data_IF_104645085980
#
_entry.id   IF_104645085980
#
_cell.length_a   1.000
_cell.length_b   1.000
_cell.length_c   1.000
_cell.angle_alpha   90.00
_cell.angle_beta   90.00
_cell.angle_gamma   90.00
#
_symmetry.space_group_name_H-M   'P 1'
#
loop_
_entity.id
_entity.type
_entity.pdbx_description
1 polymer ?
#
# COMPACT_ATOMS: atom_id res chain seq x y z
N UNK A 1 -7.82 12.06 35.01
CA UNK A 1 -8.69 11.19 33.77
C UNK A 1 -7.37 12.03 32.49
N UNK A 2 -6.82 11.52 31.76
CA UNK A 2 -5.71 11.77 30.83
C UNK A 2 -6.62 12.10 29.53
N UNK A 3 -6.13 13.16 28.81
CA UNK A 3 -6.37 13.95 27.77
C UNK A 3 -6.70 12.51 26.81
N UNK A 4 -5.98 11.75 26.96
CA UNK A 4 -5.80 10.11 26.03
C UNK A 4 -7.36 9.26 26.30
N UNK A 5 -7.39 9.22 28.01
CA UNK A 5 -8.35 8.46 28.34
C UNK A 5 -9.85 8.90 27.89
N UNK A 6 -9.68 10.03 28.11
CA UNK A 6 -11.59 10.76 27.20
C UNK A 6 -11.31 10.83 25.83
N UNK A 7 -10.23 10.63 25.07
CA UNK A 7 -10.00 10.22 23.51
C UNK A 7 -10.56 9.05 22.87
N UNK A 8 -9.87 7.68 24.23
CA UNK A 8 -10.19 6.58 23.67
C UNK A 8 -11.90 5.90 23.94
N UNK A 9 -12.26 6.48 25.23
CA UNK A 9 -13.83 6.43 25.72
C UNK A 9 -14.54 7.42 24.34
N UNK A 10 -14.20 8.52 24.34
CA UNK A 10 -14.94 8.83 22.77
C UNK A 10 -15.47 8.12 21.88
N UNK A 11 -14.26 7.39 21.44
CA UNK A 11 -14.38 6.42 20.08
C UNK A 11 -15.19 5.19 20.28
N UNK A 12 -14.97 4.96 21.65
CA UNK A 12 -16.03 3.49 22.58
C UNK A 12 -17.06 3.99 22.61
N UNK A 13 -17.05 5.37 22.77
CA UNK A 13 -18.95 5.36 22.57
C UNK A 13 -19.59 5.46 21.23
N UNK A 14 -18.76 5.43 20.11
CA UNK A 14 -19.50 6.13 18.51
C UNK A 14 -20.04 4.82 17.86
N UNK A 15 -21.07 4.33 17.80
CA UNK A 15 -21.73 3.30 17.07
C UNK A 15 -20.87 3.80 15.20
N UNK A 16 -19.67 2.71 15.08
CA UNK A 16 -19.34 3.10 13.73
C UNK A 16 -19.72 2.05 13.19
N UNK A 17 -20.21 2.10 11.70
CA UNK A 17 -20.63 1.58 10.68
C UNK A 17 -19.75 1.50 9.45
N UNK A 18 -19.56 0.23 8.11
CA UNK A 18 -19.33 0.48 7.47
C UNK A 18 -20.02 -0.14 6.42
N UNK A 19 -21.00 0.46 5.09
CA UNK A 19 -21.33 0.24 4.36
C UNK A 19 -20.91 0.00 2.77
N UNK A 20 -20.68 -1.24 2.61
CA UNK A 20 -19.83 -1.18 0.94
C UNK A 20 -20.94 -1.99 0.08
N UNK A 21 -21.36 -1.07 -1.01
CA UNK A 21 -22.41 -1.35 -2.01
C UNK A 21 -21.63 -1.52 -3.44
N UNK A 22 -21.48 -2.24 -4.06
CA UNK A 22 -21.19 -2.25 -5.62
C UNK A 22 -22.67 -2.99 -6.51
N UNK A 23 -22.86 -1.47 -6.90
CA UNK A 23 -23.99 -0.94 -8.27
C UNK A 23 -23.03 -0.82 -9.48
N UNK A 24 -23.79 -1.46 -10.64
CA UNK A 24 -23.58 -1.93 -11.57
C UNK A 24 -21.50 -1.31 -12.02
N UNK A 25 -21.05 0.16 -12.30
CA UNK A 25 -20.00 0.11 -12.70
C UNK A 25 -18.94 0.85 -11.51
N UNK A 26 -19.83 0.99 -10.41
CA UNK A 26 -19.30 1.99 -8.97
C UNK A 26 -19.53 1.29 -7.93
N UNK A 27 -18.48 1.61 -6.97
CA UNK A 27 -17.97 0.71 -5.31
C UNK A 27 -18.28 1.95 -4.67
N UNK A 28 -19.29 2.12 -3.99
CA UNK A 28 -19.62 3.13 -2.65
C UNK A 28 -19.34 2.48 -1.80
N UNK A 29 -18.74 3.52 -0.68
CA UNK A 29 -17.66 2.96 0.64
C UNK A 29 -18.83 3.92 1.69
N UNK A 30 -19.49 4.12 2.70
CA UNK A 30 -19.78 4.71 3.54
C UNK A 30 -18.94 4.18 5.55
N UNK A 31 -18.52 5.13 5.74
CA UNK A 31 -18.09 5.31 7.05
C UNK A 31 -19.21 6.01 8.19
N UNK A 32 -20.27 5.29 8.55
CA UNK A 32 -21.24 5.92 9.51
C UNK A 32 -20.64 6.14 11.02
N UNK A 33 -21.13 7.12 11.85
CA UNK A 33 -20.42 7.32 13.24
C UNK A 33 -21.76 8.10 13.75
N UNK A 34 -22.83 7.13 14.22
CA UNK A 34 -24.13 7.26 15.24
C UNK A 34 -25.02 7.41 14.30
N UNK A 35 -24.95 7.06 12.76
CA UNK A 35 -26.03 6.84 12.00
C UNK A 35 -25.82 8.26 10.79
N UNK A 36 -24.76 8.90 11.26
CA UNK A 36 -24.42 9.98 10.41
C UNK A 36 -23.22 9.83 9.82
N UNK A 37 -23.39 9.80 8.04
CA UNK A 37 -22.30 10.43 7.54
C UNK A 37 -21.06 11.08 7.69
N UNK A 38 -20.05 10.43 8.49
CA UNK A 38 -18.25 10.72 8.30
C UNK A 38 -17.85 10.71 7.27
N UNK A 39 -17.78 9.64 6.22
CA UNK A 39 -16.18 9.45 5.06
C UNK A 39 -17.32 8.67 4.11
N UNK A 40 -16.78 8.88 2.46
CA UNK A 40 -17.27 8.84 1.67
C UNK A 40 -15.91 8.32 0.48
N UNK A 41 -16.30 7.09 -0.20
CA UNK A 41 -15.46 6.77 -0.61
C UNK A 41 -16.25 6.36 -1.98
N UNK A 42 -16.07 6.57 -3.07
CA UNK A 42 -16.36 6.50 -4.35
C UNK A 42 -15.46 5.91 -5.59
N UNK A 43 -15.38 4.64 -6.15
CA UNK A 43 -14.83 4.58 -7.65
C UNK A 43 -15.55 3.90 -8.55
N UNK A 44 -14.93 3.95 -9.97
CA UNK A 44 -15.64 3.85 -10.91
C UNK A 44 -15.10 2.60 -11.73
N UNK A 45 -14.92 1.44 -11.95
CA UNK A 45 -14.60 -0.07 -12.07
C UNK A 45 -14.04 0.70 -13.25
N UNK A 46 -14.25 1.71 -14.07
CA UNK A 46 -13.87 2.12 -15.33
C UNK A 46 -12.78 2.76 -15.24
N UNK A 47 -12.11 3.06 -14.44
CA UNK A 47 -11.25 4.42 -14.18
C UNK A 47 -10.04 4.06 -12.92
N UNK A 48 -10.10 2.81 -13.18
CA UNK A 48 -8.92 2.20 -12.37
C UNK A 48 -7.61 2.93 -11.72
N UNK A 49 -7.23 3.29 -10.56
CA UNK A 49 -6.25 4.57 -10.02
C UNK A 49 -5.34 3.07 -10.50
N UNK A 50 -3.83 3.62 -10.61
CA UNK A 50 -3.19 2.91 -11.01
C UNK A 50 -2.22 3.04 -9.56
N UNK A 51 -2.19 3.59 -8.68
CA UNK A 51 -1.28 4.54 -7.67
C UNK A 51 -1.18 2.99 -6.70
N UNK A 52 0.05 2.86 -6.34
CA UNK A 52 0.57 1.40 -6.16
C UNK A 52 0.93 -0.05 -6.92
N UNK A 53 0.56 -0.10 -8.12
CA UNK A 53 1.03 -0.64 -9.02
C UNK A 53 2.48 -0.50 -9.06
N UNK A 54 2.83 -1.88 -9.19
CA UNK A 54 4.36 -1.70 -9.95
C UNK A 54 4.67 -2.18 -10.99
N UNK A 55 5.53 -1.71 -11.97
CA UNK A 55 5.63 -1.74 -13.31
C UNK A 55 7.33 -2.33 -13.20
N UNK A 56 7.47 -3.51 -14.37
CA UNK A 56 9.08 -3.10 -14.91
C UNK A 56 8.75 -2.38 -16.39
N UNK A 57 8.85 -1.06 -16.21
CA UNK A 57 8.99 0.12 -17.03
C UNK A 57 9.98 0.10 -18.09
N UNK A 58 10.09 0.79 -19.04
CA UNK A 58 11.69 1.10 -20.24
C UNK A 58 12.04 2.68 -20.16
N UNK A 59 12.78 3.12 -19.91
CA UNK A 59 13.41 4.30 -19.71
C UNK A 59 13.40 5.11 -21.41
N UNK A 60 12.43 5.93 -21.53
CA UNK A 60 12.32 6.03 -22.85
C UNK A 60 13.61 7.10 -23.00
N UNK A 61 13.68 8.35 -22.14
CA UNK A 61 14.43 9.41 -22.12
C UNK A 61 15.05 10.09 -20.62
N UNK A 62 15.72 10.41 -20.85
CA UNK A 62 16.48 11.53 -19.64
C UNK A 62 17.17 12.59 -19.70
N UNK A 63 16.30 13.48 -18.75
CA UNK A 63 16.66 15.07 -18.89
C UNK A 63 17.49 15.08 -17.57
N UNK A 64 18.48 15.49 -17.37
CA UNK A 64 19.58 16.22 -16.35
C UNK A 64 19.19 17.37 -16.06
N UNK A 65 18.45 18.14 -16.60
CA UNK A 65 17.95 19.56 -16.55
C UNK A 65 16.96 19.52 -15.68
N UNK A 66 16.03 18.45 -15.46
CA UNK A 66 15.08 18.28 -15.09
C UNK A 66 15.17 17.17 -13.52
N UNK A 67 16.19 16.50 -13.89
CA UNK A 67 16.38 15.74 -12.90
C UNK A 67 15.75 14.17 -13.11
N UNK A 68 14.92 14.16 -14.23
CA UNK A 68 14.21 13.45 -14.59
C UNK A 68 14.32 12.57 -15.93
N UNK A 69 13.71 11.13 -15.17
CA UNK A 69 13.55 10.36 -16.59
C UNK A 69 12.18 9.62 -16.80
N UNK A 70 12.10 9.95 -18.40
CA UNK A 70 10.43 9.18 -19.02
C UNK A 70 10.45 8.15 -18.97
N UNK A 71 9.48 7.29 -18.28
CA UNK A 71 9.20 5.84 -18.49
C UNK A 71 8.44 5.24 -19.03
N UNK A 72 8.31 4.61 -19.75
CA UNK A 72 7.06 3.96 -20.90
C UNK A 72 6.84 2.63 -19.60
N UNK A 73 5.29 2.74 -19.23
CA UNK A 73 4.79 1.85 -17.84
C UNK A 73 3.53 1.14 -19.13
N UNK A 74 3.72 0.92 -20.66
CA UNK A 74 2.40 0.30 -21.17
C UNK A 74 1.23 0.84 -21.01
N UNK A 75 1.06 2.26 -20.93
CA UNK A 75 -0.40 3.06 -21.00
C UNK A 75 -0.53 4.18 -21.33
N UNK A 76 0.21 4.54 -22.71
CA UNK A 76 -0.18 5.08 -23.45
C UNK A 76 1.08 6.01 -23.61
N UNK A 77 1.35 6.83 -22.29
CA UNK A 77 1.77 8.27 -21.82
C UNK A 77 3.38 7.65 -21.24
N UNK A 78 4.36 8.36 -21.35
CA UNK A 78 5.36 8.14 -20.55
C UNK A 78 5.46 8.50 -18.91
N UNK A 79 5.40 8.02 -17.95
CA UNK A 79 5.50 8.14 -16.64
C UNK A 79 6.40 8.79 -16.34
N UNK A 80 7.32 9.66 -15.42
CA UNK A 80 8.00 10.56 -15.35
C UNK A 80 8.62 10.01 -14.14
N UNK A 81 9.46 9.77 -13.65
CA UNK A 81 10.64 9.23 -12.41
C UNK A 81 11.69 10.48 -12.35
N UNK A 82 11.36 11.36 -10.83
CA UNK A 82 12.50 12.36 -10.22
C UNK A 82 13.56 11.51 -9.59
N UNK A 83 14.53 11.79 -9.64
CA UNK A 83 15.85 11.85 -9.21
C UNK A 83 15.43 11.65 -7.51
N UNK A 84 14.94 12.63 -7.04
CA UNK A 84 14.15 12.01 -5.42
C UNK A 84 13.18 11.11 -5.21
N UNK A 85 13.57 10.23 -5.91
CA UNK A 85 12.33 9.15 -6.35
C UNK A 85 12.99 7.87 -6.39
N UNK A 86 14.67 8.16 -6.81
CA UNK A 86 15.49 6.90 -7.81
C UNK A 86 16.14 6.32 -5.99
N UNK A 87 15.67 4.69 -6.57
CA UNK A 87 16.45 4.23 -5.26
C UNK A 87 17.85 4.47 -5.30
N UNK A 88 18.57 5.11 -4.34
CA UNK A 88 20.46 5.51 -5.19
C UNK A 88 20.97 4.35 -4.38
N UNK A 89 21.03 3.74 -3.43
CA UNK A 89 21.65 2.47 -2.81
C UNK A 89 21.39 1.32 -3.89
N UNK A 90 20.32 0.74 -4.91
CA UNK A 90 20.15 -0.11 -5.39
C UNK A 90 20.53 0.58 -6.93
N UNK A 91 21.16 1.52 -7.25
CA UNK A 91 21.49 2.59 -8.32
C UNK A 91 23.16 2.64 -8.05
N UNK A 92 23.87 0.73 -8.71
CA UNK A 92 25.29 0.56 -8.73
C UNK A 92 25.95 2.36 -9.43
N UNK A 93 26.27 3.19 -8.57
CA UNK A 93 26.85 4.17 -8.92
C UNK A 93 28.62 4.62 -9.02
N UNK A 94 28.84 3.51 -8.09
CA UNK A 94 30.63 3.36 -8.61
C UNK A 94 31.44 4.76 -7.89
N UNK A 95 30.57 4.80 -7.44
CA UNK A 95 31.32 6.33 -7.05
C UNK A 95 31.00 7.65 -7.29
N UNK A 96 30.07 7.75 -8.24
CA UNK A 96 29.61 8.72 -9.04
C UNK A 96 28.58 9.86 -8.54
N UNK A 97 28.05 11.03 -9.14
CA UNK A 97 27.43 11.72 -7.91
C UNK A 97 25.59 11.24 -8.26
N UNK A 98 24.99 11.16 -7.44
CA UNK A 98 23.90 10.91 -7.20
C UNK A 98 22.95 11.88 -8.36
N UNK A 99 23.22 11.76 -9.72
CA UNK A 99 22.69 12.46 -10.42
C UNK A 99 21.64 11.03 -11.72
N UNK A 100 20.87 11.89 -11.93
CA UNK A 100 19.54 11.02 -12.67
C UNK A 100 20.38 9.78 -14.14
N UNK A 101 20.96 11.37 -15.13
CA UNK A 101 22.11 10.31 -15.83
C UNK A 101 22.74 9.61 -15.37
N UNK A 102 23.55 9.00 -14.02
CA UNK A 102 24.26 8.51 -13.81
C UNK A 102 23.65 7.07 -12.99
N UNK A 103 22.60 6.85 -13.11
CA UNK A 103 21.38 5.83 -12.68
C UNK A 103 21.08 5.26 -13.59
N UNK A 104 20.50 5.74 -14.53
CA UNK A 104 19.55 5.54 -16.08
C UNK A 104 19.86 5.84 -17.21
N UNK A 105 19.87 5.52 -18.00
CA UNK A 105 19.90 5.15 -19.94
C UNK A 105 18.78 5.27 -20.22
N UNK A 106 19.05 6.05 -21.27
CA UNK A 106 17.63 5.25 -22.90
C UNK A 106 17.43 4.16 -23.11
N UNK A 107 16.60 3.40 -23.21
CA UNK A 107 16.72 1.89 -23.05
C UNK A 107 16.65 0.50 -22.27
N UNK A 108 17.25 1.41 -20.99
CA UNK A 108 17.06 0.50 -19.50
C UNK A 108 15.76 0.23 -19.16
N UNK A 109 15.85 -1.09 -18.64
CA UNK A 109 14.43 -1.38 -17.68
C UNK A 109 14.87 -0.95 -15.89
N UNK A 110 13.53 -0.73 -15.37
CA UNK A 110 13.77 -0.01 -14.23
C UNK A 110 12.33 -0.35 -13.64
N UNK A 111 12.47 -1.01 -12.16
CA UNK A 111 11.67 -1.38 -11.73
C UNK A 111 10.81 0.07 -10.89
N UNK A 112 9.63 -0.17 -10.86
CA UNK A 112 9.14 0.85 -10.54
C UNK A 112 7.68 1.25 -10.23
N UNK A 113 7.62 1.91 -9.00
CA UNK A 113 5.72 1.81 -8.55
C UNK A 113 5.19 3.44 -8.52
N UNK A 114 3.49 3.41 -9.14
CA UNK A 114 2.90 4.65 -9.57
C UNK A 114 2.46 5.30 -8.62
N UNK A 115 3.02 6.46 -8.23
CA UNK A 115 2.80 7.44 -6.83
C UNK A 115 1.51 8.10 -7.16
N UNK A 116 1.32 8.80 -8.25
CA UNK A 116 0.10 9.45 -8.85
C UNK A 116 -0.46 9.31 -10.13
N UNK A 117 -1.83 9.16 -9.96
CA UNK A 117 -2.17 8.82 -11.65
C UNK A 117 -2.25 9.80 -12.53
N UNK A 118 -2.00 9.90 -14.11
CA UNK A 118 -2.25 10.63 -14.66
C UNK A 118 -3.18 12.00 -15.07
N UNK A 119 -2.70 12.86 -14.72
CA UNK A 119 -3.84 13.84 -14.99
C UNK A 119 -3.99 15.14 -15.97
N UNK A 120 -4.52 15.18 -16.93
CA UNK A 120 -4.68 15.93 -18.08
C UNK A 120 -3.62 15.68 -19.17
N UNK A 121 -2.21 16.55 -19.57
CA UNK A 121 -1.27 15.98 -20.00
C UNK A 121 -0.01 15.63 -19.62
N UNK A 122 -0.78 15.01 -18.47
CA UNK A 122 1.02 14.67 -17.61
C UNK A 122 0.70 13.79 -17.19
N UNK A 123 2.00 12.91 -17.68
CA UNK A 123 1.93 11.16 -17.19
C UNK A 123 1.78 10.76 -15.80
N UNK A 124 2.00 9.69 -15.19
CA UNK A 124 1.80 9.13 -13.90
C UNK A 124 3.23 9.04 -13.51
N UNK A 125 3.43 9.65 -11.57
CA UNK A 125 4.54 10.00 -11.19
C UNK A 125 4.50 8.63 -11.10
N UNK A 126 6.08 8.24 -10.75
CA UNK A 126 6.80 7.29 -10.24
C UNK A 126 7.74 7.22 -9.13
N UNK A 127 8.12 6.18 -8.55
CA UNK A 127 9.20 6.06 -7.48
C UNK A 127 9.70 4.58 -7.84
N UNK A 128 11.12 4.85 -7.76
CA UNK A 128 11.99 3.24 -7.79
C UNK A 128 12.13 2.82 -6.20
N UNK A 129 11.62 3.11 -5.54
CA UNK A 129 11.60 3.15 -3.98
C UNK A 129 10.20 2.14 -3.87
N UNK A 130 10.51 0.91 -3.79
CA UNK A 130 9.18 0.07 -4.06
C UNK A 130 8.27 -0.02 -2.03
N UNK A 131 7.26 0.25 -1.97
CA UNK A 131 6.60 -0.32 -1.08
C UNK A 131 5.23 -0.82 -0.97
N UNK A 132 5.24 -1.75 -0.07
CA UNK A 132 3.71 -2.61 -0.33
C UNK A 132 2.88 -2.66 1.33
N UNK A 133 2.05 -2.15 0.88
CA UNK A 133 1.11 -1.26 2.26
C UNK A 133 0.51 -2.95 2.72
N UNK A 134 0.53 -3.43 3.98
CA UNK A 134 -0.15 -4.25 4.97
C UNK A 134 -1.07 -3.71 5.81
N UNK A 135 -1.89 -3.65 6.53
CA UNK A 135 -2.44 -3.82 7.17
C UNK A 135 -1.81 -2.88 8.93
N UNK A 136 -1.21 -4.02 9.32
CA UNK A 136 -0.39 -3.26 10.16
C UNK A 136 0.94 -2.62 9.86
N UNK A 137 1.55 -2.69 9.00
CA UNK A 137 2.90 -2.12 8.35
C UNK A 137 3.25 -1.94 6.71
N UNK A 138 3.78 -1.40 6.31
CA UNK A 138 4.38 -1.34 5.27
C UNK A 138 5.29 -1.88 4.76
N UNK A 139 5.74 -2.57 3.84
CA UNK A 139 7.07 -3.30 3.96
C UNK A 139 7.82 -2.44 2.25
N UNK A 140 9.17 -2.37 3.57
CA UNK A 140 9.94 -1.77 2.07
C UNK A 140 11.16 -2.43 1.41
N UNK A 141 11.53 -2.99 0.81
CA UNK A 141 12.22 -4.12 0.03
C UNK A 141 13.87 -3.35 -0.03
N UNK A 142 14.63 -4.16 0.61
CA UNK A 142 15.99 -3.00 0.21
C UNK A 142 16.15 -1.99 1.25
N UNK A 143 15.49 -1.61 1.78
CA UNK A 143 14.87 -0.82 3.10
C UNK A 143 15.76 -1.38 4.20
N UNK A 144 16.73 -0.47 4.64
CA UNK A 144 17.70 -1.03 6.26
C UNK A 144 16.84 0.11 7.14
N UNK A 145 15.80 1.00 7.11
CA UNK A 145 15.12 1.72 7.87
C UNK A 145 13.96 1.33 8.88
N UNK A 146 13.74 0.86 9.88
CA UNK A 146 12.53 0.55 10.53
C UNK A 146 11.71 1.58 11.55
N UNK A 147 10.53 2.31 10.54
CA UNK A 147 10.13 3.29 11.22
C UNK A 147 8.60 2.94 12.35
N UNK A 148 8.31 3.46 12.78
CA UNK A 148 7.08 3.31 13.86
C UNK A 148 6.44 4.61 14.51
N UNK A 149 5.04 4.35 14.11
CA UNK A 149 4.26 5.48 14.08
C UNK A 149 4.16 6.20 15.56
N UNK A 150 4.58 7.74 15.11
CA UNK A 150 4.80 8.67 16.67
C UNK A 150 3.52 8.61 17.54
N UNK A 151 2.62 8.22 16.62
CA UNK A 151 1.50 8.09 17.62
C UNK A 151 0.76 6.95 18.86
N UNK A 152 1.91 6.17 18.13
CA UNK A 152 2.05 4.94 19.63
C UNK A 152 2.20 5.10 20.75
N UNK A 153 2.00 4.63 21.43
CA UNK A 153 2.64 4.97 22.93
C UNK A 153 3.71 4.27 23.01
N UNK A 154 4.69 4.84 24.11
CA UNK A 154 6.27 4.13 23.73
C UNK A 154 6.79 2.77 24.41
N UNK A 155 5.76 2.49 25.09
CA UNK A 155 5.44 1.13 25.61
C UNK A 155 5.02 0.17 24.48
N UNK A 156 4.31 0.61 23.55
CA UNK A 156 3.70 -0.03 22.31
C UNK A 156 4.90 -0.73 21.43
N UNK A 157 5.61 1.01 21.50
CA UNK A 157 6.83 1.22 20.22
C UNK A 157 7.65 0.26 20.27
N UNK A 158 8.02 0.09 21.77
CA UNK A 158 8.92 -0.40 22.91
C UNK A 158 8.61 -2.50 22.08
N UNK A 159 7.46 -2.92 22.16
CA UNK A 159 6.80 -3.96 22.08
C UNK A 159 7.09 -4.37 20.70
N UNK A 160 6.56 -3.48 19.53
CA UNK A 160 6.95 -3.97 18.68
C UNK A 160 8.31 -3.78 17.86
N UNK A 161 9.08 -3.33 18.29
CA UNK A 161 10.44 -3.38 17.83
C UNK A 161 11.12 -4.30 18.37
N UNK A 162 10.92 -4.93 19.46
CA UNK A 162 11.43 -6.52 19.93
C UNK A 162 10.99 -7.25 18.75
N UNK A 163 9.41 -7.58 18.71
CA UNK A 163 8.68 -8.52 17.76
C UNK A 163 9.43 -8.01 16.54
N UNK A 164 9.48 -6.84 15.59
CA UNK A 164 10.34 -6.77 14.24
C UNK A 164 11.48 -7.17 14.45
N UNK A 165 12.15 -7.01 15.36
CA UNK A 165 13.81 -7.13 15.05
C UNK A 165 14.03 -8.75 14.75
N UNK A 166 13.04 -9.61 15.72
CA UNK A 166 12.84 -10.88 15.71
C UNK A 166 12.29 -11.99 14.64
N UNK A 167 11.51 -10.55 13.80
CA UNK A 167 10.66 -11.05 12.74
C UNK A 167 11.48 -10.46 11.08
N UNK A 168 12.01 -9.84 11.19
CA UNK A 168 12.65 -8.95 9.94
C UNK A 168 13.51 -9.42 9.48
N UNK A 169 14.06 -9.47 7.81
CA UNK A 169 14.53 -9.90 7.01
C UNK A 169 15.68 -8.41 7.45
N UNK A 170 17.45 -8.69 7.23
CA UNK A 170 18.29 -7.84 7.57
C UNK A 170 18.37 -6.70 6.18
N UNK A 171 17.38 -7.09 4.90
CA UNK A 171 17.43 -6.27 3.89
C UNK A 171 16.08 -5.77 4.06
N UNK A 172 15.38 -5.86 4.29
CA UNK A 172 14.01 -5.16 4.90
C UNK A 172 13.78 -4.45 5.73
N UNK A 173 13.20 -3.16 5.38
CA UNK A 173 12.94 -1.90 6.10
C UNK A 173 11.26 -2.21 6.25
N UNK A 174 11.01 -1.78 7.45
CA UNK A 174 9.53 -1.58 7.65
C UNK A 174 8.79 -0.12 8.37
N UNK A 175 7.95 0.42 7.95
CA UNK A 175 6.71 1.10 8.38
C UNK A 175 6.01 1.02 9.46
N UNK A 176 5.55 0.62 10.26
CA UNK A 176 4.48 -0.05 11.60
C UNK A 176 3.84 1.74 11.43
N UNK A 177 2.31 0.96 11.25
CA UNK A 177 1.40 1.68 11.13
C UNK A 177 0.58 2.23 12.72
N UNK A 178 -0.06 2.89 13.07
CA UNK A 178 -1.22 2.96 14.30
C UNK A 178 -2.08 1.63 14.59
N UNK A 179 -2.62 0.80 12.94
CA UNK A 179 -3.33 -0.04 13.32
C UNK A 179 -3.08 -1.16 14.06
N UNK A 180 -1.33 -1.01 14.13
CA UNK A 180 -0.56 -2.36 14.95
C UNK A 180 -0.54 -2.13 16.20
N UNK A 181 -1.59 -1.30 17.54
CA UNK A 181 -1.33 -1.07 18.42
C UNK A 181 -2.49 -2.37 19.25
N UNK A 182 -1.85 -3.03 19.62
CA UNK A 182 -2.29 -4.15 20.52
C UNK A 182 -2.13 -5.17 19.64
N UNK A 183 -2.03 -5.46 18.60
CA UNK A 183 -1.90 -6.44 17.57
C UNK A 183 -0.92 -7.70 18.07
N UNK A 184 -1.31 -8.61 18.00
CA UNK A 184 -0.63 -10.17 18.43
C UNK A 184 0.80 -10.01 17.91
N UNK A 185 1.77 -11.20 17.95
CA UNK A 185 2.87 -10.86 17.37
C UNK A 185 2.56 -12.38 15.81
N UNK A 186 1.82 -13.00 16.02
CA UNK A 186 1.79 -13.76 14.88
C UNK A 186 0.52 -13.06 13.46
N UNK A 187 -0.33 -12.14 14.38
CA UNK A 187 -0.59 -11.47 13.10
C UNK A 187 0.22 -10.43 12.44
N UNK A 188 1.14 -9.30 13.61
CA UNK A 188 2.36 -8.93 12.76
C UNK A 188 2.89 -9.78 11.72
N UNK A 189 3.95 -11.32 12.30
CA UNK A 189 4.01 -12.18 11.58
C UNK A 189 3.50 -12.40 10.14
N UNK A 190 2.33 -12.42 10.04
CA UNK A 190 1.45 -13.52 9.35
C UNK A 190 1.09 -11.80 7.82
N UNK A 191 1.41 -10.73 8.55
CA UNK A 191 1.64 -9.52 7.72
C UNK A 191 2.65 -9.25 6.94
N UNK A 192 3.75 -9.54 7.44
CA UNK A 192 5.16 -9.24 6.99
C UNK A 192 5.19 -10.77 6.28
N UNK A 193 4.88 -11.87 6.31
CA UNK A 193 5.17 -13.00 5.64
C UNK A 193 4.55 -13.02 3.82
N UNK A 194 3.23 -12.14 4.09
CA UNK A 194 2.40 -12.00 3.23
C UNK A 194 3.14 -10.83 1.72
N UNK A 195 3.62 -9.91 2.78
CA UNK A 195 3.82 -8.63 1.95
C UNK A 195 5.67 -9.21 1.33
N UNK A 196 6.21 -10.02 2.37
CA UNK A 196 7.86 -10.50 2.19
C UNK A 196 7.10 -11.38 0.42
N UNK A 197 5.96 -12.58 0.71
CA UNK A 197 5.76 -13.67 -0.72
C UNK A 197 5.27 -12.44 -1.61
N UNK A 198 4.23 -11.67 -1.58
CA UNK A 198 4.28 -10.80 -2.52
C UNK A 198 5.67 -10.07 -3.32
N UNK A 199 6.77 -9.67 -2.23
CA UNK A 199 7.49 -8.96 -2.95
C UNK A 199 8.47 -9.96 -3.86
N UNK A 200 8.91 -11.34 -3.09
CA UNK A 200 9.29 -12.66 -3.76
C UNK A 200 8.30 -12.73 -5.49
N UNK A 201 7.44 -12.73 -5.42
CA UNK A 201 6.50 -12.74 -6.68
C UNK A 201 6.67 -11.94 -7.27
N UNK A 202 6.87 -10.59 -7.04
CA UNK A 202 7.54 -9.29 -8.12
C UNK A 202 8.45 -9.74 -8.34
N UNK A 203 10.28 -9.82 -7.51
CA UNK A 203 11.22 -9.89 -8.13
C UNK A 203 11.25 -11.05 -9.25
N UNK A 204 10.57 -12.29 -9.23
CA UNK A 204 10.71 -13.46 -9.76
C UNK A 204 9.58 -12.67 -11.37
N UNK A 205 8.89 -12.79 -11.31
CA UNK A 205 8.26 -11.92 -12.64
C UNK A 205 9.34 -11.02 -13.27
N UNK A 206 10.03 -10.17 -12.58
CA UNK A 206 10.80 -9.21 -12.88
C UNK A 206 11.78 -9.54 -13.65
N UNK A 207 12.59 -10.57 -12.64
CA UNK A 207 14.07 -11.36 -13.31
C UNK A 207 13.69 -12.30 -14.34
N UNK A 208 12.23 -12.57 -14.70
CA UNK A 208 11.92 -13.78 -15.57
C UNK A 208 12.91 -13.35 -17.32
N UNK A 209 13.07 -14.52 -17.86
CA UNK A 209 13.72 -14.29 -19.10
C UNK A 209 12.99 -14.13 -20.36
N UNK A 210 11.55 -14.15 -19.71
CA UNK A 210 10.33 -13.65 -21.16
C UNK A 210 10.08 -12.46 -21.16
N UNK A 211 10.18 -11.82 -19.62
CA UNK A 211 9.66 -10.37 -19.60
C UNK A 211 10.30 -9.23 -20.24
N UNK A 212 9.05 -8.35 -21.04
CA UNK A 212 9.49 -6.99 -22.37
C UNK A 212 9.16 -6.33 -21.32
N UNK A 213 9.64 -5.26 -20.92
CA UNK A 213 9.48 -4.25 -20.16
C UNK A 213 8.89 -3.17 -21.90
N UNK A 214 7.67 -2.74 -21.46
CA UNK A 214 6.81 -2.40 -20.14
C UNK A 214 6.09 -3.92 -19.78
N UNK A 215 5.87 -3.95 -18.46
CA UNK A 215 5.28 -5.10 -18.09
C UNK A 215 4.94 -4.78 -16.82
N UNK A 216 3.18 -4.64 -16.32
CA UNK A 216 2.89 -4.82 -15.14
C UNK A 216 3.42 -6.21 -14.35
N UNK A 217 3.94 -5.95 -13.33
CA UNK A 217 4.08 -7.05 -12.08
C UNK A 217 3.02 -7.16 -10.86
N UNK A 218 2.60 -5.86 -10.89
CA UNK A 218 1.72 -6.24 -9.17
C UNK A 218 0.86 -5.34 -9.51
N UNK A 219 -0.67 -5.27 -9.49
CA UNK A 219 -1.79 -4.49 -9.27
C UNK A 219 -2.07 -4.45 -7.90
N UNK A 220 -2.29 -3.30 -7.25
CA UNK A 220 -2.81 -2.52 -5.88
C UNK A 220 -4.12 -3.20 -6.35
N UNK A 221 -5.01 -3.99 -4.90
CA UNK A 221 -6.26 -3.94 -4.68
C UNK A 221 -7.02 -3.06 -5.14
N UNK A 222 -8.17 -3.36 -5.97
CA UNK A 222 -9.28 -2.78 -5.66
C UNK A 222 -9.79 -1.70 -4.02
N UNK A 223 -10.54 -0.17 -4.83
CA UNK A 223 -10.92 0.67 -3.47
C UNK A 223 -11.75 -0.21 -2.27
N UNK A 224 -12.50 -1.58 -2.61
CA UNK A 224 -13.26 -2.16 -1.34
C UNK A 224 -11.71 -2.78 -0.28
N UNK A 225 -10.95 -3.84 -0.66
CA UNK A 225 -9.87 -4.09 -0.30
C UNK A 225 -8.99 -3.14 0.44
N UNK A 226 -8.93 -2.25 -0.51
CA UNK A 226 -7.81 -0.51 0.14
C UNK A 226 -8.63 -0.08 1.34
N UNK A 227 -9.48 0.06 1.53
CA UNK A 227 -10.61 0.83 2.58
C UNK A 227 -10.46 -0.71 3.51
N UNK A 228 -11.17 -1.46 3.25
CA UNK A 228 -11.14 -2.70 4.50
C UNK A 228 -9.44 -2.38 5.41
N UNK A 229 -8.46 -2.72 4.25
CA UNK A 229 -7.11 -2.47 5.06
C UNK A 229 -6.70 -1.84 5.72
N UNK A 230 -7.22 -0.40 5.36
CA UNK A 230 -6.76 1.35 5.86
C UNK A 230 -7.74 1.69 6.62
N UNK A 231 -8.79 1.45 6.84
CA UNK A 231 -10.15 1.75 7.78
C UNK A 231 -10.52 1.20 8.17
N UNK A 232 -11.18 -0.36 8.46
CA UNK A 232 -11.51 -0.91 8.81
C UNK A 232 -11.01 -1.86 10.22
N UNK A 233 -11.65 -1.89 10.91
CA UNK A 233 -10.73 -2.02 12.56
C UNK A 233 -11.85 -2.43 14.00
N UNK A 234 -11.39 -3.01 14.88
CA UNK A 234 -12.09 -3.36 16.00
C UNK A 234 -13.14 -2.17 16.83
N UNK A 235 -12.81 -1.12 15.90
CA UNK A 235 -13.63 0.18 16.62
C UNK A 235 -15.46 0.23 16.03
N UNK A 236 -15.16 -0.40 14.98
CA UNK A 236 -16.46 -0.35 14.08
C UNK A 236 -17.66 -1.74 14.61
N UNK A 237 -18.48 -1.45 14.69
CA UNK A 237 -19.89 -2.35 15.42
C UNK A 237 -19.91 -3.12 13.92
N UNK A 238 -20.39 -3.01 12.81
CA UNK A 238 -20.74 -3.52 11.64
C UNK A 238 -19.91 -3.52 10.55
N UNK A 239 -19.72 -3.89 9.53
CA UNK A 239 -19.72 -4.15 7.84
C UNK A 239 -20.52 -4.47 7.42
N UNK A 240 -21.73 -3.93 6.54
CA UNK A 240 -22.90 -4.15 5.93
C UNK A 240 -22.31 -4.48 4.10
N UNK A 241 -22.24 -5.08 3.42
CA UNK A 241 -22.18 -5.61 2.06
C UNK A 241 -23.03 -5.92 1.70
N UNK A 242 -23.44 -5.66 0.20
CA UNK A 242 -24.20 -5.50 -0.93
C UNK A 242 -23.64 -5.85 -2.16
N UNK A 243 -23.87 -6.84 -2.27
CA UNK A 243 -22.78 -7.80 -3.95
C UNK A 243 -22.30 -9.20 -3.70
N UNK A 244 -22.49 -10.25 -3.83
CA UNK A 244 -21.99 -11.28 -3.50
C UNK A 244 -20.55 -11.29 -3.69
N UNK A 245 -20.25 -11.01 -4.98
CA UNK A 245 -18.97 -10.71 -5.38
C UNK A 245 -17.95 -10.10 -4.46
N UNK A 246 -18.47 -8.94 -3.99
CA UNK A 246 -17.50 -7.98 -3.29
C UNK A 246 -17.40 -8.58 -1.69
N UNK A 247 -19.00 -9.14 -1.14
CA UNK A 247 -18.32 -9.86 -0.05
C UNK A 247 -17.52 -10.93 0.13
N UNK A 248 -17.32 -12.04 -1.05
CA UNK A 248 -16.66 -12.68 -0.92
C UNK A 248 -15.12 -12.29 -1.13
N UNK A 249 -14.94 -11.19 -1.84
CA UNK A 249 -13.60 -10.88 -1.97
C UNK A 249 -13.38 -9.84 -0.67
N UNK A 250 -14.18 -9.29 0.21
CA UNK A 250 -13.97 -8.90 1.74
C UNK A 250 -13.77 -9.96 2.54
N UNK A 251 -14.77 -11.17 2.32
CA UNK A 251 -14.37 -12.23 3.63
C UNK A 251 -13.12 -13.01 3.37
N UNK A 252 -13.17 -13.46 1.73
CA UNK A 252 -11.62 -14.26 2.14
C UNK A 252 -10.44 -13.14 2.52
N UNK A 253 -10.15 -12.04 1.88
CA UNK A 253 -9.30 -10.92 2.69
C UNK A 253 -9.01 -10.87 4.05
N UNK A 254 -10.21 -10.53 4.79
CA UNK A 254 -10.80 -10.73 6.10
C UNK A 254 -9.91 -12.03 6.98
N UNK A 255 -10.96 -13.06 6.58
CA UNK A 255 -10.27 -14.44 7.22
C UNK A 255 -8.41 -14.46 6.96
N UNK A 256 -7.79 -14.12 5.93
CA UNK A 256 -6.75 -14.22 5.89
C UNK A 256 -5.46 -13.36 6.73
N UNK A 257 -6.37 -11.87 6.57
CA UNK A 257 -5.30 -10.99 7.06
C UNK A 257 -5.75 -10.46 8.85
N UNK A 258 -6.97 -10.37 9.25
CA UNK A 258 -7.28 -10.16 9.79
C UNK A 258 -8.55 -10.84 10.68
N UNK A 259 -8.31 -12.38 10.75
CA UNK A 259 -9.77 -13.07 11.09
C UNK A 259 -10.56 -12.51 12.41
N UNK A 260 -10.02 -12.47 13.37
CA UNK A 260 -10.96 -11.68 14.55
C UNK A 260 -11.29 -10.77 14.09
N UNK A 261 -11.84 -10.25 12.76
CA UNK A 261 -12.73 -9.03 12.85
C UNK A 261 -14.03 -9.69 11.91
N UNK A 262 -14.09 -10.78 11.69
CA UNK A 262 -14.99 -11.62 11.30
C UNK A 262 -16.02 -11.68 12.11
N UNK A 263 -15.49 -11.84 13.17
CA UNK A 263 -16.64 -11.61 14.62
C UNK A 263 -17.21 -10.39 14.74
N UNK A 264 -16.89 -9.70 14.27
CA UNK A 264 -17.04 -7.76 14.29
C UNK A 264 -18.42 -8.04 12.73
N UNK A 265 -19.66 -8.74 13.59
CA UNK A 265 -21.01 -8.02 12.27
C UNK A 265 -20.43 -8.34 10.50
N UNK A 266 -20.04 -8.97 10.17
CA UNK A 266 -19.94 -9.11 8.34
C UNK A 266 -21.16 -9.21 8.32
N UNK A 267 -22.00 -8.80 7.98
CA UNK A 267 -23.79 -9.01 6.77
C UNK A 267 -23.52 -8.82 5.89
N UNK A 268 -23.58 -9.86 5.17
CA UNK A 268 -24.09 -9.60 3.42
C UNK A 268 -25.57 -9.48 3.33
N UNK A 269 -25.87 -8.54 2.59
CA UNK A 269 -27.50 -7.50 2.84
C UNK A 269 -27.91 -7.66 0.90
#
# INVERSE_FOLDING_TARGET
>A
MCIRDRFLARREAVDRKMLVRQRDQRIQIAVLEDGVLAEHFVSHTTQDSMIGNVYLGKVQNVLPSMEAAFVDIGRGRNAVLYAGEVNWDAAQLDGKPRKIENALKSGDTVLVQVTKDPVGHKGARLTSQVSLPGRYLVYVPGGSMTGISRKLPDVERSRLKKILKDHLPQDAGVIVRTAAEGTSEQELQNDINRLRAQWEGIQEKASGTKVLAPELLYAEPDLTIKTVRDVFNEDFSAMLVQGEATWDNIEAYVTYVAPHLLDLSLIHI
#
